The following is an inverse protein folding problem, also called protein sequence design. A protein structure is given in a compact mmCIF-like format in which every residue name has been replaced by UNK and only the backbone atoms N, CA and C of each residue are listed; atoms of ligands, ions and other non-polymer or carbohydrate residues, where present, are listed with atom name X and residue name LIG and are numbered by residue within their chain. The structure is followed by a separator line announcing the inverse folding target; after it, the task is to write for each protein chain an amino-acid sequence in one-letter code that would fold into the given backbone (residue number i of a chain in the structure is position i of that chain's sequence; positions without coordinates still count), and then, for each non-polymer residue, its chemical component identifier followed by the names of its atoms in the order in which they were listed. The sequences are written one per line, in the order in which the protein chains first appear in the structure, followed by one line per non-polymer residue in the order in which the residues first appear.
data_IF_707307638496
#
_entry.id   IF_707307638496
#
_cell.length_a   1.000
_cell.length_b   1.000
_cell.length_c   1.000
_cell.angle_alpha   90.00
_cell.angle_beta   90.00
_cell.angle_gamma   90.00
#
_symmetry.space_group_name_H-M   'P 1'
#
loop_
_entity.id
_entity.type
_entity.pdbx_description
1 polymer ?
#
# COMPACT_ATOMS: atom_id res chain seq x y z
N UNK A 1 55.96 27.76 -20.40
CA UNK A 1 56.16 26.22 -19.81
C UNK A 1 56.10 26.67 -18.40
N UNK A 2 54.54 26.01 -17.96
CA UNK A 2 54.59 25.56 -16.82
C UNK A 2 53.60 24.15 -17.06
N UNK A 3 53.27 23.14 -16.35
CA UNK A 3 52.57 21.88 -16.66
C UNK A 3 51.61 22.07 -15.91
N UNK A 4 50.35 21.78 -16.30
CA UNK A 4 48.85 21.37 -15.63
C UNK A 4 48.98 20.11 -14.87
N UNK A 5 48.69 20.13 -14.02
CA UNK A 5 48.82 19.50 -13.00
C UNK A 5 47.28 19.27 -12.97
N UNK A 6 46.41 18.13 -13.57
CA UNK A 6 45.17 17.59 -12.98
C UNK A 6 45.02 17.15 -11.53
N UNK A 7 44.00 17.37 -11.01
CA UNK A 7 44.02 16.73 -9.89
C UNK A 7 43.52 15.50 -10.20
N UNK A 8 43.80 14.24 -9.93
CA UNK A 8 43.71 13.13 -9.60
C UNK A 8 42.02 12.81 -8.69
N UNK A 9 40.93 12.82 -8.36
CA UNK A 9 39.87 12.47 -7.71
C UNK A 9 40.55 11.15 -6.65
N UNK A 10 40.45 10.97 -5.62
CA UNK A 10 40.88 10.01 -5.07
C UNK A 10 39.91 9.19 -5.33
N UNK A 11 40.48 7.77 -5.60
CA UNK A 11 39.79 6.16 -5.73
C UNK A 11 39.79 6.22 -4.24
N UNK A 12 38.41 5.78 -3.73
CA UNK A 12 37.96 5.39 -1.98
C UNK A 12 38.39 4.33 -2.41
N UNK A 13 39.22 3.34 -1.50
CA UNK A 13 39.29 2.43 -1.00
C UNK A 13 37.93 2.06 -0.71
N UNK A 14 37.79 0.76 -1.38
CA UNK A 14 36.44 0.04 -1.31
C UNK A 14 36.13 -0.43 0.31
N UNK A 15 35.86 -0.20 1.00
CA UNK A 15 35.33 -0.58 2.45
C UNK A 15 34.81 -1.53 1.90
N UNK A 16 34.50 -2.18 3.44
CA UNK A 16 33.40 -3.63 3.09
C UNK A 16 31.93 -2.84 2.52
N UNK A 17 31.54 -3.26 1.65
CA UNK A 17 30.57 -2.84 0.99
C UNK A 17 29.09 -2.20 2.13
N UNK A 18 28.91 -1.13 1.60
CA UNK A 18 27.38 -0.85 2.64
C UNK A 18 26.21 -1.89 2.61
N UNK A 19 24.81 -2.06 3.44
CA UNK A 19 23.96 -2.49 3.30
C UNK A 19 22.81 -1.61 3.62
N UNK A 20 21.59 -2.15 2.95
CA UNK A 20 20.50 -1.47 3.03
C UNK A 20 19.62 -2.64 3.54
N UNK A 21 18.10 -2.32 4.04
CA UNK A 21 16.89 -3.60 4.37
C UNK A 21 16.10 -2.40 3.44
N UNK A 22 14.83 -3.18 2.15
CA UNK A 22 14.25 -2.91 1.74
C UNK A 22 12.73 -3.70 1.78
N UNK A 23 11.12 -2.91 2.29
CA UNK A 23 10.32 -3.24 2.47
C UNK A 23 9.60 -3.18 1.23
N UNK A 24 9.43 -4.00 0.22
CA UNK A 24 8.74 -3.56 -0.59
C UNK A 24 7.17 -3.79 -0.91
N UNK A 25 6.59 -2.96 -0.33
CA UNK A 25 4.82 -3.40 -0.52
C UNK A 25 4.22 -3.16 -1.05
N UNK A 26 3.22 -3.88 -1.78
CA UNK A 26 2.10 -3.41 -2.04
C UNK A 26 1.76 -2.12 -2.96
N UNK A 27 1.14 -1.49 -1.43
CA UNK A 27 0.72 0.07 -1.66
C UNK A 27 1.72 0.88 -1.13
N UNK A 28 2.65 0.65 0.10
CA UNK A 28 4.05 1.28 0.30
C UNK A 28 5.71 0.41 0.30
N UNK A 29 6.13 1.40 0.42
CA UNK A 29 7.65 0.76 0.41
C UNK A 29 8.37 1.97 1.61
N UNK A 30 9.53 1.32 2.35
CA UNK A 30 10.29 1.48 3.16
C UNK A 30 11.59 1.30 3.28
N UNK A 31 13.04 2.04 3.56
CA UNK A 31 13.91 1.39 3.58
C UNK A 31 15.01 1.83 4.95
N UNK A 32 15.74 1.14 5.51
CA UNK A 32 16.44 0.68 6.38
C UNK A 32 17.66 0.83 6.21
N UNK A 33 18.40 1.82 6.94
CA UNK A 33 20.08 1.94 6.64
C UNK A 33 20.77 1.11 8.17
N UNK A 34 21.90 1.20 8.35
CA UNK A 34 22.48 1.08 9.40
C UNK A 34 23.16 2.46 9.92
N UNK A 35 22.95 2.92 11.32
CA UNK A 35 23.48 3.78 12.18
C UNK A 35 23.63 3.13 13.08
N UNK A 36 25.52 3.71 13.42
CA UNK A 36 26.23 3.35 14.72
C UNK A 36 25.47 2.41 15.08
N UNK A 37 24.89 1.84 16.35
CA UNK A 37 24.46 0.69 17.11
C UNK A 37 22.84 -0.09 16.70
N UNK A 38 22.58 0.79 15.39
CA UNK A 38 21.29 0.46 15.23
C UNK A 38 20.62 0.55 13.54
N UNK A 39 19.71 0.65 13.27
CA UNK A 39 19.37 1.20 11.91
C UNK A 39 18.38 2.73 12.06
N UNK A 40 18.32 2.81 10.95
CA UNK A 40 17.63 4.10 10.53
C UNK A 40 16.87 3.61 9.40
N UNK A 41 15.44 4.84 9.88
CA UNK A 41 14.64 4.45 8.27
C UNK A 41 14.93 5.54 7.03
N UNK A 42 14.63 5.24 5.93
CA UNK A 42 15.71 6.66 5.34
C UNK A 42 13.81 7.24 4.94
N UNK A 43 14.48 8.86 4.84
CA UNK A 43 13.51 10.15 4.71
C UNK A 43 13.34 9.56 3.13
N UNK A 44 12.41 9.15 2.76
CA UNK A 44 12.49 8.55 1.05
C UNK A 44 11.45 10.08 0.08
N UNK A 45 10.61 10.60 0.96
CA UNK A 45 10.28 11.91 0.90
C UNK A 45 10.24 13.21 1.54
N UNK A 46 11.34 13.75 1.67
CA UNK A 46 11.46 14.42 2.56
C UNK A 46 10.22 15.52 3.18
N UNK A 47 10.19 16.31 2.17
CA UNK A 47 9.38 17.59 2.38
C UNK A 47 7.97 16.66 2.94
N UNK A 48 7.35 15.22 2.96
CA UNK A 48 6.42 15.08 3.82
C UNK A 48 6.69 14.64 5.55
N UNK A 49 7.81 14.86 6.14
CA UNK A 49 8.20 14.47 7.21
C UNK A 49 8.03 13.34 7.25
N UNK A 50 7.56 12.92 8.70
CA UNK A 50 7.08 11.59 9.30
C UNK A 50 6.99 10.83 8.27
N UNK A 51 5.29 11.46 7.56
CA UNK A 51 5.08 10.05 6.69
C UNK A 51 5.69 10.08 5.26
N UNK A 52 6.90 10.55 5.06
CA UNK A 52 8.14 10.74 4.22
C UNK A 52 9.17 9.58 4.05
N UNK A 53 9.17 8.91 5.56
CA UNK A 53 9.69 7.76 5.42
C UNK A 53 9.26 6.48 5.17
N UNK A 54 7.83 6.50 4.84
CA UNK A 54 7.58 5.69 3.68
C UNK A 54 6.91 6.19 2.47
N UNK A 55 7.00 5.24 1.17
CA UNK A 55 6.62 5.79 -0.03
C UNK A 55 5.83 5.11 -0.64
N UNK A 56 5.06 5.60 -1.62
CA UNK A 56 3.92 5.06 -2.28
C UNK A 56 4.56 4.08 -3.40
N UNK A 57 4.15 2.58 -3.48
CA UNK A 57 4.66 2.01 -4.13
C UNK A 57 4.20 1.86 -5.82
N UNK A 58 4.61 3.43 -6.70
CA UNK A 58 3.75 3.58 -7.88
C UNK A 58 5.22 4.16 -8.26
N UNK A 59 5.20 4.34 -10.25
CA UNK A 59 5.85 4.82 -11.00
C UNK A 59 5.20 5.49 -11.50
N UNK A 60 5.19 6.66 -12.15
CA UNK A 60 4.47 7.16 -13.08
C UNK A 60 5.54 7.44 -14.20
N UNK A 61 5.44 7.04 -15.72
CA UNK A 61 5.86 7.46 -16.86
C UNK A 61 5.24 8.31 -17.23
N UNK A 62 6.15 9.84 -17.42
CA UNK A 62 5.71 11.24 -18.36
C UNK A 62 5.68 11.00 -19.95
N UNK A 63 4.34 10.63 -20.36
CA UNK A 63 4.65 10.54 -21.76
C UNK A 63 4.96 11.74 -22.80
N UNK A 64 5.85 13.06 -22.39
CA UNK A 64 6.49 14.23 -22.92
C UNK A 64 7.79 14.08 -22.19
N UNK A 65 8.55 14.70 -22.80
CA UNK A 65 10.15 15.06 -22.37
C UNK A 65 10.86 15.01 -23.49
N UNK A 66 12.04 15.72 -23.20
CA UNK A 66 13.12 16.02 -23.90
C UNK A 66 14.03 14.80 -24.84
N UNK A 67 13.98 13.68 -24.09
CA UNK A 67 14.49 12.61 -24.63
C UNK A 67 13.46 11.21 -24.80
N UNK A 68 13.47 11.65 -25.90
CA UNK A 68 12.29 10.57 -25.95
C UNK A 68 13.26 8.98 -25.84
N UNK A 69 14.02 8.46 -25.61
CA UNK A 69 14.45 6.79 -25.16
C UNK A 69 14.84 7.10 -23.62
N UNK A 70 14.80 8.11 -22.89
CA UNK A 70 14.80 7.86 -21.60
C UNK A 70 13.55 9.12 -21.05
N UNK A 71 12.09 8.70 -21.25
CA UNK A 71 10.82 9.67 -20.34
C UNK A 71 11.38 9.87 -19.29
N UNK A 72 10.77 10.98 -18.22
CA UNK A 72 11.02 11.31 -17.07
C UNK A 72 9.78 10.49 -16.45
N UNK A 73 10.28 10.10 -15.22
CA UNK A 73 9.82 9.01 -14.05
C UNK A 73 9.55 9.85 -13.21
N UNK A 74 8.44 9.73 -12.31
CA UNK A 74 8.24 10.44 -10.82
C UNK A 74 7.70 9.07 -10.37
N UNK A 75 7.99 9.03 -8.85
CA UNK A 75 7.81 7.84 -7.65
C UNK A 75 7.34 8.51 -6.51
N UNK A 76 6.38 7.26 -6.17
CA UNK A 76 5.83 7.73 -5.08
C UNK A 76 4.43 8.97 -5.15
N UNK A 77 4.66 9.65 -4.17
CA UNK A 77 3.52 10.79 -3.78
C UNK A 77 3.48 11.51 -5.26
N UNK A 78 4.72 12.09 -5.87
CA UNK A 78 4.87 12.57 -7.04
C UNK A 78 4.30 11.75 -8.11
N UNK A 79 4.31 10.46 -8.25
CA UNK A 79 3.81 9.90 -9.09
C UNK A 79 2.04 9.54 -9.57
N UNK A 80 1.79 9.62 -8.21
CA UNK A 80 0.24 9.74 -7.84
C UNK A 80 -0.43 10.81 -7.89
N UNK A 81 0.41 12.25 -7.60
CA UNK A 81 -0.28 13.64 -8.09
C UNK A 81 0.27 13.83 -9.62
N UNK A 82 0.48 13.35 -10.29
CA UNK A 82 0.77 13.86 -11.49
C UNK A 82 -0.20 12.97 -12.35
N UNK A 83 -0.58 11.37 -11.97
CA UNK A 83 -1.90 10.89 -12.38
C UNK A 83 -3.63 11.53 -12.19
N UNK A 84 -3.45 12.08 -10.55
CA UNK A 84 -4.38 12.82 -10.41
C UNK A 84 -4.18 14.25 -10.68
N UNK A 85 -3.64 14.78 -10.96
CA UNK A 85 -3.63 15.85 -12.13
C UNK A 85 -3.93 15.21 -13.37
N UNK A 86 -3.85 14.81 -13.49
CA UNK A 86 -4.38 14.13 -15.11
C UNK A 86 -2.68 14.22 -16.11
N UNK A 87 -1.91 14.41 -15.79
CA UNK A 87 -0.95 14.33 -16.48
C UNK A 87 -0.85 13.48 -17.59
N UNK A 88 -0.08 13.81 -18.92
CA UNK A 88 -0.40 13.07 -20.01
C UNK A 88 0.46 11.57 -19.15
N UNK A 89 0.52 10.25 -19.42
CA UNK A 89 1.40 9.51 -19.01
C UNK A 89 1.01 7.81 -18.79
N UNK A 90 1.71 7.28 -17.91
CA UNK A 90 1.31 5.79 -17.09
C UNK A 90 1.81 5.54 -16.06
N UNK A 91 0.33 5.59 -14.75
CA UNK A 91 0.97 5.49 -13.87
C UNK A 91 0.75 3.52 -13.55
N UNK A 92 1.93 3.28 -12.88
CA UNK A 92 2.05 1.65 -12.36
C UNK A 92 2.24 1.77 -11.00
N UNK A 93 1.34 1.07 -10.15
CA UNK A 93 1.08 1.02 -8.58
C UNK A 93 1.02 -0.83 -8.88
N UNK A 94 1.13 -1.40 -7.08
CA UNK A 94 1.01 -2.47 -6.64
C UNK A 94 1.70 -3.84 -7.61
N UNK A 95 2.99 -2.94 -8.14
CA UNK A 95 3.81 -3.57 -8.93
C UNK A 95 4.51 -5.15 -8.05
N UNK A 96 3.93 -5.07 -6.34
CA UNK A 96 4.40 -6.35 -5.90
C UNK A 96 3.54 -7.77 -7.09
N UNK A 97 2.07 -7.19 -6.83
CA UNK A 97 1.25 -8.15 -7.36
C UNK A 97 1.27 -8.41 -8.93
N UNK A 98 1.96 -8.08 -9.63
CA UNK A 98 2.79 -8.59 -10.95
C UNK A 98 3.82 -10.48 -10.63
N UNK A 99 4.16 -10.02 -9.33
CA UNK A 99 5.72 -11.08 -9.39
C UNK A 99 5.01 -12.08 -9.88
N UNK A 100 5.69 -12.94 -10.19
CA UNK A 100 5.34 -14.48 -10.21
C UNK A 100 4.18 -14.95 -11.61
N UNK A 101 3.36 -14.04 -12.32
CA UNK A 101 2.45 -13.76 -12.95
C UNK A 101 3.25 -13.75 -13.91
N UNK A 102 2.40 -14.07 -15.72
CA UNK A 102 3.02 -14.22 -16.61
C UNK A 102 3.25 -12.44 -17.39
N UNK A 103 2.64 -11.22 -16.74
CA UNK A 103 2.69 -10.16 -16.99
C UNK A 103 3.97 -9.58 -16.89
N UNK A 104 5.08 -10.26 -16.22
CA UNK A 104 6.33 -9.96 -15.26
C UNK A 104 6.88 -9.93 -17.05
N UNK A 105 7.03 -10.50 -18.44
CA UNK A 105 7.71 -10.77 -19.12
C UNK A 105 6.84 -9.88 -20.33
N UNK A 106 5.95 -9.25 -20.13
CA UNK A 106 5.01 -8.39 -21.22
C UNK A 106 5.05 -7.21 -20.85
N UNK A 107 5.06 -6.42 -21.81
CA UNK A 107 5.35 -5.00 -21.72
C UNK A 107 3.75 -4.13 -21.59
N UNK A 108 4.32 -3.16 -21.14
CA UNK A 108 2.85 -2.00 -21.03
C UNK A 108 3.54 -0.72 -21.77
N UNK A 109 1.95 -0.13 -22.60
CA UNK A 109 2.60 0.98 -23.31
C UNK A 109 2.54 2.10 -22.19
N UNK A 110 3.79 2.63 -22.28
CA UNK A 110 4.09 4.33 -21.60
C UNK A 110 3.75 5.29 -22.17
N UNK A 111 2.97 5.51 -23.43
CA UNK A 111 2.78 6.69 -23.71
C UNK A 111 3.67 6.81 -25.18
N UNK A 112 3.61 7.81 -25.63
CA UNK A 112 4.44 8.12 -27.22
C UNK A 112 5.11 6.80 -27.84
N UNK A 113 4.34 5.51 -28.12
CA UNK A 113 4.28 4.45 -29.07
C UNK A 113 5.22 3.42 -28.37
N UNK A 114 5.32 3.86 -26.89
CA UNK A 114 6.66 2.98 -26.05
C UNK A 114 6.17 2.16 -25.55
N UNK A 115 6.74 1.14 -24.87
CA UNK A 115 6.38 0.16 -24.00
C UNK A 115 7.57 -0.02 -23.42
N UNK A 116 7.03 -0.25 -22.17
CA UNK A 116 8.50 -1.39 -20.54
C UNK A 116 7.59 -2.19 -20.52
N UNK A 117 8.99 -3.42 -19.71
CA UNK A 117 9.06 -4.66 -19.66
C UNK A 117 8.12 -4.37 -17.78
N UNK A 118 7.34 -4.99 -17.71
CA UNK A 118 7.07 -4.90 -16.31
C UNK A 118 8.17 -5.12 -15.08
N UNK A 119 9.25 -5.63 -15.34
CA UNK A 119 10.50 -6.28 -14.46
C UNK A 119 11.15 -5.05 -14.65
N UNK A 120 11.13 -4.28 -15.71
CA UNK A 120 12.02 -2.68 -15.63
C UNK A 120 11.68 -1.75 -14.94
N UNK A 121 9.94 -2.17 -14.30
CA UNK A 121 9.73 -0.95 -13.93
C UNK A 121 9.55 -0.98 -12.00
N UNK A 122 9.51 -2.46 -11.98
CA UNK A 122 10.02 -3.06 -10.37
C UNK A 122 11.80 -2.69 -10.40
N UNK A 123 12.91 -2.81 -10.98
CA UNK A 123 13.98 -2.49 -11.39
C UNK A 123 14.33 -0.64 -11.37
N UNK A 124 13.92 -0.35 -12.08
CA UNK A 124 13.71 1.04 -12.03
C UNK A 124 13.12 1.47 -10.37
N UNK A 125 12.29 0.93 -10.07
CA UNK A 125 11.25 1.72 -8.36
C UNK A 125 12.56 1.37 -7.34
N UNK A 126 13.45 0.13 -7.80
CA UNK A 126 14.34 -0.48 -6.62
C UNK A 126 15.64 0.29 -6.77
N UNK A 127 16.02 0.74 -7.74
CA UNK A 127 17.13 1.75 -8.22
C UNK A 127 16.83 2.64 -7.67
N UNK A 128 15.48 3.49 -7.33
CA UNK A 128 14.84 4.49 -6.99
C UNK A 128 15.50 4.58 -5.12
N UNK A 129 14.97 3.78 -4.62
CA UNK A 129 14.89 3.13 -3.17
C UNK A 129 16.45 3.24 -3.19
N UNK A 130 17.28 1.95 -3.55
CA UNK A 130 19.09 2.53 -3.57
C UNK A 130 19.31 3.76 -3.56
N UNK A 131 19.35 4.32 -4.73
CA UNK A 131 19.84 5.68 -4.76
C UNK A 131 19.24 6.91 -3.30
N UNK A 132 18.31 6.31 -3.07
CA UNK A 132 17.88 7.35 -1.32
C UNK A 132 18.63 6.56 -0.29
N UNK A 133 19.04 5.42 -0.41
CA UNK A 133 19.35 4.80 1.02
C UNK A 133 20.95 5.01 0.48
N UNK A 134 21.75 5.55 -0.38
CA UNK A 134 22.89 5.83 -0.73
C UNK A 134 23.11 7.14 -0.46
N UNK A 135 22.52 8.11 -1.19
CA UNK A 135 22.21 9.54 -1.03
C UNK A 135 21.88 10.09 0.54
N UNK A 136 21.40 9.11 1.45
CA UNK A 136 21.24 9.08 3.25
C UNK A 136 22.43 9.07 3.91
N UNK A 137 23.11 7.54 3.25
CA UNK A 137 24.53 7.30 3.98
C UNK A 137 25.67 7.53 2.97
N UNK A 138 25.76 8.68 2.45
CA UNK A 138 26.97 8.92 1.76
C UNK A 138 27.73 7.60 0.97
N UNK A 139 27.17 6.22 1.13
CA UNK A 139 28.00 5.14 0.69
C UNK A 139 27.20 4.22 -0.44
N UNK A 140 28.54 3.74 -1.26
CA UNK A 140 27.56 2.86 -2.15
C UNK A 140 27.06 1.73 -1.33
N UNK A 141 26.19 0.97 -1.86
CA UNK A 141 25.17 0.37 -1.29
C UNK A 141 25.08 -1.32 -1.90
N UNK A 142 25.96 -2.51 -2.10
CA UNK A 142 25.77 -3.64 -2.70
C UNK A 142 25.02 -5.11 -2.04
N UNK A 143 24.57 -4.37 -1.13
CA UNK A 143 23.73 -5.65 -0.24
C UNK A 143 22.47 -5.16 0.38
N UNK A 144 21.48 -6.26 0.12
CA UNK A 144 20.21 -6.03 0.49
C UNK A 144 19.61 -7.20 1.19
N UNK A 145 18.75 -6.66 2.07
CA UNK A 145 17.75 -7.71 2.65
C UNK A 145 15.81 -7.17 2.02
N UNK A 146 15.73 -8.46 1.37
CA UNK A 146 14.23 -7.60 0.90
C UNK A 146 13.36 -8.67 1.54
N UNK A 147 11.96 -7.82 1.88
CA UNK A 147 11.24 -8.39 2.68
C UNK A 147 10.51 -9.29 1.18
N UNK A 148 9.88 -10.24 2.11
CA UNK A 148 8.75 -11.39 1.04
C UNK A 148 7.36 -11.58 2.25
N UNK A 149 6.61 -11.93 1.47
CA UNK A 149 5.41 -11.87 2.21
C UNK A 149 5.54 -13.68 2.63
N UNK A 150 4.70 -14.28 3.20
CA UNK A 150 4.71 -15.88 3.39
C UNK A 150 4.39 -16.61 2.27
N UNK A 151 3.50 -16.12 1.67
CA UNK A 151 3.74 -16.57 -0.21
C UNK A 151 3.16 -15.21 -1.25
N UNK A 152 3.99 -15.00 -1.96
CA UNK A 152 3.37 -14.06 -3.27
C UNK A 152 2.70 -14.65 -4.23
N UNK A 153 2.61 -16.25 -4.04
CA UNK A 153 1.41 -16.64 -5.12
C UNK A 153 0.88 -17.96 -3.98
N UNK A 154 -0.47 -17.61 -3.32
CA UNK A 154 -1.00 -18.81 -2.85
C UNK A 154 -1.47 -19.82 -3.27
N UNK A 155 -1.63 -20.84 -3.05
CA UNK A 155 -1.62 -22.68 -3.21
C UNK A 155 -0.48 -22.86 -4.58
N UNK A 156 0.04 -22.24 -5.37
CA UNK A 156 1.17 -22.32 -6.09
C UNK A 156 2.54 -21.72 -5.68
N UNK A 157 3.23 -22.86 -5.09
CA UNK A 157 4.82 -23.28 -4.48
C UNK A 157 5.79 -22.73 -5.82
N UNK A 158 5.28 -23.15 -7.13
CA UNK A 158 6.38 -22.63 -8.41
C UNK A 158 6.06 -21.41 -8.56
N UNK A 159 5.23 -20.82 -8.69
CA UNK A 159 4.83 -19.59 -8.74
C UNK A 159 5.35 -18.67 -8.08
N UNK A 160 5.29 -19.20 -6.52
CA UNK A 160 5.58 -18.32 -5.42
C UNK A 160 7.07 -18.12 -5.41
N UNK A 161 7.71 -19.23 -6.19
CA UNK A 161 9.33 -19.29 -6.13
C UNK A 161 10.05 -18.29 -7.11
N UNK A 162 9.13 -18.44 -8.86
CA UNK A 162 9.13 -17.58 -9.70
C UNK A 162 9.34 -16.23 -9.46
N UNK A 163 8.25 -15.61 -8.49
CA UNK A 163 8.45 -14.36 -7.54
C UNK A 163 9.30 -13.63 -6.94
N UNK A 164 10.00 -14.93 -6.06
CA UNK A 164 10.71 -14.14 -5.36
C UNK A 164 12.10 -14.56 -6.13
N UNK A 165 12.46 -15.02 -7.19
CA UNK A 165 13.46 -15.23 -7.90
C UNK A 165 13.42 -13.18 -8.70
N UNK A 166 12.56 -13.39 -9.29
CA UNK A 166 12.03 -11.98 -10.60
C UNK A 166 12.21 -11.13 -9.93
N UNK A 167 12.06 -10.60 -8.18
CA UNK A 167 12.23 -9.77 -7.68
C UNK A 167 13.47 -9.67 -7.37
N UNK A 168 14.35 -10.76 -7.15
CA UNK A 168 16.02 -11.24 -6.74
C UNK A 168 16.48 -10.67 -8.27
N UNK A 169 16.25 -10.52 -9.56
CA UNK A 169 16.91 -10.84 -10.55
C UNK A 169 16.30 -8.79 -10.60
N UNK A 170 15.46 -8.50 -10.61
CA UNK A 170 15.17 -6.67 -10.32
C UNK A 170 16.22 -6.42 -9.43
N UNK A 171 16.52 -6.53 -8.47
CA UNK A 171 17.70 -5.81 -7.03
C UNK A 171 18.91 -6.50 -8.12
N UNK A 172 19.07 -7.40 -8.40
CA UNK A 172 20.73 -7.61 -9.17
C UNK A 172 20.59 -6.94 -10.58
N UNK A 173 20.18 -6.29 -10.87
CA UNK A 173 19.93 -5.66 -12.32
C UNK A 173 20.48 -4.38 -11.85
N UNK A 174 19.99 -4.01 -10.71
CA UNK A 174 20.18 -2.54 -10.04
C UNK A 174 21.32 -2.38 -9.00
N UNK A 175 22.16 -3.94 -9.39
CA UNK A 175 23.86 -3.67 -8.44
C UNK A 175 23.72 -3.99 -7.33
N UNK A 176 22.69 -4.80 -6.46
CA UNK A 176 23.11 -5.32 -5.53
C UNK A 176 23.92 -6.59 -6.01
N UNK A 177 24.91 -6.92 -5.44
CA UNK A 177 25.76 -8.89 -5.38
C UNK A 177 25.23 -9.41 -4.61
N UNK A 178 24.81 -9.12 -2.96
CA UNK A 178 24.28 -10.09 -2.09
C UNK A 178 22.83 -9.95 -1.67
N UNK A 179 22.09 -10.62 -2.20
CA UNK A 179 20.35 -10.35 -1.88
C UNK A 179 19.69 -11.43 -1.35
N UNK A 180 18.92 -11.27 -0.12
CA UNK A 180 18.28 -12.14 0.92
C UNK A 180 17.20 -11.87 0.94
N UNK A 181 16.32 -12.92 1.68
CA UNK A 181 14.93 -12.73 2.02
C UNK A 181 14.85 -13.13 3.09
N UNK A 182 13.74 -12.13 3.33
CA UNK A 182 13.33 -12.13 5.14
C UNK A 182 11.68 -12.30 5.40
N UNK A 183 11.43 -12.74 5.92
CA UNK A 183 9.65 -12.85 6.01
C UNK A 183 9.06 -11.68 6.51
N UNK A 184 8.34 -10.98 5.91
CA UNK A 184 7.62 -9.87 6.43
C UNK A 184 6.92 -10.25 7.83
N UNK A 185 6.49 -10.86 7.86
CA UNK A 185 5.48 -11.52 9.30
C UNK A 185 6.64 -11.24 10.48
N UNK A 186 7.88 -12.07 10.36
CA UNK A 186 8.55 -12.60 11.24
C UNK A 186 9.57 -11.35 11.35
N UNK A 187 10.01 -10.63 10.36
CA UNK A 187 10.39 -9.11 10.45
C UNK A 187 9.80 -8.27 11.33
N UNK A 188 8.15 -7.94 11.31
CA UNK A 188 7.62 -6.78 11.70
C UNK A 188 7.63 -7.25 13.35
N UNK A 189 7.60 -8.85 13.48
CA UNK A 189 7.63 -9.00 14.86
C UNK A 189 9.08 -9.01 15.56
N UNK A 190 10.37 -8.84 15.06
CA UNK A 190 11.29 -9.12 15.68
C UNK A 190 11.40 -8.03 16.75
N UNK A 191 11.21 -7.04 16.56
CA UNK A 191 11.17 -5.47 17.87
C UNK A 191 10.34 -6.39 19.33
N UNK A 192 9.39 -6.75 18.82
CA UNK A 192 8.59 -7.39 20.02
C UNK A 192 9.23 -8.54 20.29
N UNK A 193 10.15 -9.63 19.69
CA UNK A 193 10.62 -10.79 20.00
C UNK A 193 12.00 -10.48 21.32
N UNK A 194 12.51 -8.80 20.71
CA UNK A 194 13.63 -8.56 21.45
C UNK A 194 13.39 -8.56 22.83
N UNK A 195 11.90 -8.44 23.48
CA UNK A 195 11.14 -7.82 24.44
C UNK A 195 10.59 -8.96 25.07
N UNK A 196 10.32 -10.26 24.41
CA UNK A 196 9.82 -10.97 24.64
C UNK A 196 11.09 -12.52 25.72
N UNK A 197 10.86 -12.82 27.37
CA UNK A 197 11.34 -13.96 28.18
C UNK A 197 11.03 -15.10 27.89
N UNK A 198 10.52 -15.43 27.31
CA UNK A 198 9.74 -16.69 26.96
C UNK A 198 9.09 -17.38 25.58
N UNK A 199 9.32 -18.29 24.61
CA UNK A 199 8.88 -18.39 23.62
C UNK A 199 7.23 -18.41 23.49
N UNK A 200 6.63 -17.51 22.75
CA UNK A 200 4.96 -16.92 22.42
C UNK A 200 5.07 -17.39 21.07
N UNK A 201 3.43 -17.63 21.07
CA UNK A 201 2.57 -17.45 19.37
C UNK A 201 1.96 -16.34 19.26
N UNK A 202 2.45 -15.88 18.53
CA UNK A 202 1.93 -14.23 17.95
C UNK A 202 0.75 -14.41 16.63
N UNK A 203 0.18 -13.51 16.67
CA UNK A 203 -0.64 -13.28 15.71
C UNK A 203 -0.18 -11.91 14.86
N UNK A 204 1.07 -11.95 13.99
CA UNK A 204 0.59 -10.62 12.99
C UNK A 204 -0.03 -10.45 11.99
N UNK A 205 -0.78 -9.02 12.46
CA UNK A 205 -1.66 -8.82 11.98
C UNK A 205 -0.99 -7.27 10.94
N UNK A 206 -1.24 -7.45 9.67
CA UNK A 206 -0.32 -6.64 8.44
C UNK A 206 -1.97 -6.07 8.32
N UNK A 207 -2.29 -4.94 8.23
CA UNK A 207 -3.53 -4.35 7.84
C UNK A 207 -3.12 -2.99 7.07
N UNK A 208 -2.73 -3.30 5.80
CA UNK A 208 -2.56 -1.97 5.20
C UNK A 208 -3.52 -1.57 4.30
N UNK A 209 -3.29 -0.63 3.29
CA UNK A 209 -4.25 -0.56 2.50
C UNK A 209 -4.95 -1.23 1.57
N UNK A 210 -4.48 -2.22 0.59
CA UNK A 210 -5.44 -3.47 -0.26
C UNK A 210 -5.64 -4.61 0.33
N UNK A 211 -5.06 -5.15 1.16
CA UNK A 211 -5.02 -6.53 2.02
C UNK A 211 -4.56 -6.34 3.50
N UNK A 212 -5.54 -7.43 4.00
CA UNK A 212 -5.25 -7.66 5.56
C UNK A 212 -4.70 -8.95 5.58
N UNK A 213 -3.40 -9.39 5.79
CA UNK A 213 -2.67 -10.14 6.23
C UNK A 213 -2.27 -10.71 7.47
N UNK A 214 -2.42 -12.08 7.74
CA UNK A 214 -2.14 -12.31 9.25
C UNK A 214 -1.32 -13.54 9.12
N UNK A 215 -0.44 -13.69 9.90
CA UNK A 215 0.54 -14.80 10.21
C UNK A 215 0.69 -15.52 11.35
N UNK A 216 0.41 -16.91 11.87
CA UNK A 216 0.55 -17.21 12.94
C UNK A 216 2.13 -17.62 13.29
N UNK A 217 2.69 -16.86 13.95
CA UNK A 217 4.27 -16.79 14.23
C UNK A 217 4.65 -17.37 15.47
N UNK A 218 5.80 -18.22 15.99
CA UNK A 218 6.81 -18.31 16.87
C UNK A 218 7.20 -17.49 17.27
N UNK A 219 7.52 -16.56 18.41
CA UNK A 219 8.67 -15.67 18.72
C UNK A 219 9.91 -15.91 20.35
N UNK A 220 10.60 -15.58 20.29
CA UNK A 220 11.35 -16.42 21.50
C UNK A 220 12.77 -15.54 21.69
N UNK A 221 13.47 -16.02 22.57
CA UNK A 221 14.92 -15.72 22.51
C UNK A 221 15.46 -16.49 22.20
N UNK A 222 15.74 -18.33 21.97
CA UNK A 222 15.91 -19.18 21.35
C UNK A 222 15.74 -18.79 19.79
N UNK A 223 14.07 -18.44 19.78
CA UNK A 223 13.52 -18.78 18.33
C UNK A 223 14.46 -17.62 17.54
N UNK A 224 15.07 -16.19 17.42
CA UNK A 224 15.69 -14.92 17.15
C UNK A 224 16.89 -15.17 16.68
N UNK A 225 17.83 -16.28 17.36
CA UNK A 225 18.93 -16.79 17.13
C UNK A 225 18.92 -17.78 15.63
N UNK A 226 18.11 -18.24 15.76
CA UNK A 226 18.07 -18.88 14.29
C UNK A 226 18.02 -18.07 12.88
N UNK A 227 19.06 -18.72 12.07
CA UNK A 227 18.79 -18.18 10.93
C UNK A 227 17.22 -18.39 9.98
N UNK A 228 17.64 -19.79 9.79
CA UNK A 228 16.03 -19.94 9.16
C UNK A 228 15.21 -19.98 9.92
N UNK A 229 13.84 -19.08 9.94
CA UNK A 229 12.78 -18.87 10.47
C UNK A 229 11.78 -19.46 10.09
N UNK A 230 11.13 -19.98 9.48
CA UNK A 230 10.22 -20.58 8.24
C UNK A 230 9.62 -21.45 9.10
N UNK A 231 10.05 -22.35 9.62
CA UNK A 231 9.34 -23.20 10.70
C UNK A 231 8.44 -22.63 11.83
N UNK A 232 8.84 -21.39 11.87
CA UNK A 232 8.17 -20.52 12.76
C UNK A 232 6.89 -19.76 12.52
N UNK A 233 7.00 -19.80 11.46
CA UNK A 233 5.40 -19.41 10.36
C UNK A 233 4.67 -20.71 10.32
N UNK A 234 3.39 -20.47 11.51
CA UNK A 234 2.50 -21.59 11.39
C UNK A 234 1.40 -21.63 10.85
N UNK A 235 1.07 -20.69 9.97
CA UNK A 235 0.20 -20.40 9.53
C UNK A 235 0.04 -19.02 8.72
N UNK A 236 -0.48 -18.82 7.95
CA UNK A 236 -0.73 -17.45 7.24
C UNK A 236 -2.06 -17.41 6.35
N UNK A 237 -2.74 -16.24 6.21
CA UNK A 237 -3.77 -16.20 4.84
C UNK A 237 -4.13 -14.81 5.33
N UNK A 238 -4.43 -14.64 4.12
CA UNK A 238 -5.06 -12.88 3.93
C UNK A 238 -6.44 -12.68 2.98
N UNK A 239 -6.69 -11.29 3.23
CA UNK A 239 -8.31 -11.15 2.69
C UNK A 239 -7.48 -9.66 1.83
N UNK A 240 -8.25 -9.36 0.44
CA UNK A 240 -8.67 -8.22 -0.33
C UNK A 240 -9.37 -7.51 0.34
N UNK A 241 -9.48 -6.90 1.46
CA UNK A 241 -10.11 -6.32 2.23
C UNK A 241 -9.23 -5.45 3.01
N UNK A 242 -9.45 -4.05 3.17
CA UNK A 242 -8.47 -2.92 3.76
C UNK A 242 -8.50 -1.75 3.76
N UNK A 243 -7.54 -0.61 4.32
CA UNK A 243 -7.75 0.82 4.25
C UNK A 243 -9.05 1.79 3.17
N UNK A 244 -8.69 1.00 1.94
CA UNK A 244 -8.62 1.45 0.22
C UNK A 244 -10.34 0.89 0.17
N UNK A 245 -10.81 -0.19 0.52
CA UNK A 245 -12.23 -0.60 0.92
C UNK A 245 -13.07 0.21 1.48
N UNK A 246 -12.44 0.45 3.34
CA UNK A 246 -13.04 1.24 3.92
C UNK A 246 -13.64 2.62 3.35
N UNK A 247 -12.50 3.75 2.50
CA UNK A 247 -12.65 4.42 2.18
C UNK A 247 -13.76 4.28 1.03
N UNK A 248 -13.46 3.68 -0.04
CA UNK A 248 -14.39 3.36 -0.75
C UNK A 248 -15.98 3.49 -0.47
N UNK A 249 -16.28 2.57 0.66
CA UNK A 249 -17.75 2.34 1.39
C UNK A 249 -18.06 3.37 2.00
N UNK A 250 -17.42 4.12 2.70
CA UNK A 250 -17.66 5.52 2.90
C UNK A 250 -17.96 6.51 2.19
N UNK A 251 -16.93 6.27 1.23
CA UNK A 251 -17.32 7.22 0.00
C UNK A 251 -18.93 7.30 -0.93
N UNK A 252 -19.10 5.42 -1.04
CA UNK A 252 -20.57 5.40 -1.61
C UNK A 252 -21.82 5.51 -0.50
N UNK A 253 -21.46 5.58 0.90
CA UNK A 253 -22.83 5.70 2.09
C UNK A 253 -22.68 7.11 2.29
N UNK A 254 -21.98 8.04 2.18
CA UNK A 254 -21.95 9.31 2.63
C UNK A 254 -21.69 10.43 1.71
N UNK A 255 -20.99 10.43 0.79
CA UNK A 255 -20.72 11.05 -0.20
C UNK A 255 -22.00 11.16 -1.45
N UNK A 256 -21.17 10.20 -2.13
CA UNK A 256 -21.87 9.80 -3.51
C UNK A 256 -24.11 9.52 -3.54
N UNK A 257 -24.04 9.66 -2.64
CA UNK A 257 -25.58 9.61 -2.36
C UNK A 257 -26.17 11.49 -2.54
N UNK A 258 -24.99 12.27 -2.33
CA UNK A 258 -25.31 13.58 -2.72
C UNK A 258 -25.14 14.04 -4.24
N UNK A 259 -24.73 13.08 -4.73
CA UNK A 259 -24.82 12.92 -6.55
C UNK A 259 -25.63 12.18 -6.74
N UNK A 260 -26.57 11.30 -6.36
CA UNK A 260 -27.84 10.37 -6.95
C UNK A 260 -27.50 8.89 -6.99
N UNK A 261 -26.22 8.94 -5.98
CA UNK A 261 -25.95 7.06 -5.57
C UNK A 261 -27.36 6.51 -4.79
N UNK A 262 -27.89 5.53 -5.35
CA UNK A 262 -29.45 5.05 -4.72
C UNK A 262 -30.78 5.93 -4.83
N UNK A 263 -30.30 7.01 -5.56
CA UNK A 263 -31.69 7.69 -6.19
C UNK A 263 -32.52 6.82 -6.96
N UNK A 264 -33.71 7.71 -6.78
CA UNK A 264 -34.69 6.71 -7.87
C UNK A 264 -34.97 7.67 -8.78
N UNK A 265 -35.36 7.36 -10.10
CA UNK A 265 -36.20 7.80 -11.39
C UNK A 265 -37.03 8.32 -11.13
N UNK A 266 -37.67 9.58 -11.81
CA UNK A 266 -39.05 10.09 -11.95
C UNK A 266 -39.69 8.58 -11.89
N UNK A 267 -41.55 8.93 -11.28
CA UNK A 267 -42.75 8.20 -11.28
C UNK A 267 -43.10 7.86 -12.71
N UNK A 268 -43.11 6.56 -13.24
CA UNK A 268 -43.74 6.01 -14.78
C UNK A 268 -44.90 5.76 -14.45
N UNK A 269 -46.29 5.98 -14.98
CA UNK A 269 -47.37 5.66 -14.89
C UNK A 269 -47.55 4.09 -15.19
N UNK A 270 -48.12 3.83 -14.12
CA UNK A 270 -48.27 2.02 -13.51
C UNK A 270 -47.14 0.73 -13.31
N UNK A 271 -45.92 1.48 -12.86
CA UNK A 271 -44.13 1.37 -12.96
C UNK A 271 -43.69 1.81 -11.52
N UNK A 272 -43.13 0.90 -10.89
CA UNK A 272 -42.19 0.92 -10.38
C UNK A 272 -41.16 2.21 -10.71
N UNK A 273 -40.65 3.32 -9.83
CA UNK A 273 -39.49 4.01 -10.21
C UNK A 273 -38.51 3.14 -10.72
N UNK A 274 -37.54 3.27 -11.15
CA UNK A 274 -36.05 2.35 -11.12
C UNK A 274 -35.23 3.63 -10.62
N UNK A 275 -34.72 2.94 -10.40
CA UNK A 275 -32.99 3.19 -9.38
C UNK A 275 -32.66 3.61 -10.36
N UNK A 276 -31.14 4.97 -10.12
CA UNK A 276 -30.36 5.31 -11.04
C UNK A 276 -29.49 4.45 -11.39
N UNK A 277 -28.54 4.09 -12.36
CA UNK A 277 -28.09 3.12 -12.70
C UNK A 277 -26.68 3.25 -11.83
N UNK A 278 -26.35 2.17 -10.49
CA UNK A 278 -24.92 2.18 -9.62
C UNK A 278 -23.68 1.95 -10.27
N UNK A 279 -23.51 1.68 -11.38
CA UNK A 279 -21.90 1.56 -11.86
C UNK A 279 -21.54 2.93 -11.90
N UNK A 280 -21.75 3.51 -12.06
CA UNK A 280 -21.04 5.05 -12.34
C UNK A 280 -20.08 5.05 -11.10
N UNK A 281 -21.39 5.41 -10.12
CA UNK A 281 -21.09 5.51 -8.62
C UNK A 281 -19.86 4.44 -8.42
N UNK A 282 -20.48 2.74 -8.82
CA UNK A 282 -18.97 2.15 -8.23
C UNK A 282 -17.51 2.20 -8.97
N UNK A 283 -17.39 3.17 -9.95
CA UNK A 283 -16.46 3.17 -11.15
C UNK A 283 -15.89 4.20 -10.87
N UNK A 284 -16.28 5.69 -9.98
CA UNK A 284 -16.14 6.70 -9.62
C UNK A 284 -15.39 6.75 -8.02
N UNK A 285 -15.78 5.64 -7.29
CA UNK A 285 -15.74 5.07 -6.05
C UNK A 285 -14.62 4.15 -6.09
N UNK A 286 -13.90 3.96 -6.61
CA UNK A 286 -12.75 2.73 -7.48
C UNK A 286 -11.35 3.41 -8.03
N UNK A 287 -10.70 3.64 -6.90
CA UNK A 287 -9.39 4.17 -7.31
C UNK A 287 -8.88 4.01 -8.92
N UNK A 288 -8.36 2.97 -9.10
CA UNK A 288 -8.16 2.72 -10.41
C UNK A 288 -9.03 2.58 -11.44
N UNK A 289 -10.50 2.67 -11.44
CA UNK A 289 -11.32 3.06 -12.12
C UNK A 289 -11.83 4.50 -13.13
N UNK A 290 -11.33 5.56 -11.45
CA UNK A 290 -11.73 6.95 -11.56
C UNK A 290 -11.66 7.47 -12.80
N UNK A 291 -10.38 7.66 -13.57
CA UNK A 291 -10.03 7.87 -14.63
C UNK A 291 -11.05 7.47 -15.72
N UNK A 292 -11.28 6.22 -15.83
CA UNK A 292 -11.89 5.95 -16.75
C UNK A 292 -13.25 6.33 -17.35
N UNK A 293 -14.27 6.99 -16.02
CA UNK A 293 -15.21 7.66 -16.30
C UNK A 293 -15.33 9.14 -16.91
N UNK A 294 -13.58 9.58 -17.07
CA UNK A 294 -13.78 10.89 -17.31
C UNK A 294 -13.32 11.32 -19.41
N UNK A 295 -13.49 9.53 -19.96
CA UNK A 295 -13.64 9.48 -21.15
C UNK A 295 -14.82 10.45 -22.01
N UNK A 296 -14.20 10.58 -22.82
CA UNK A 296 -15.53 11.56 -23.71
C UNK A 296 -16.85 10.99 -24.28
N UNK A 297 -16.47 9.83 -24.40
CA UNK A 297 -17.68 8.93 -25.11
C UNK A 297 -18.87 8.76 -23.26
N UNK A 298 -17.81 7.71 -22.38
CA UNK A 298 -18.67 7.70 -20.90
C UNK A 298 -19.49 9.31 -20.79
N UNK A 299 -18.55 10.59 -20.84
CA UNK A 299 -19.72 11.60 -20.31
C UNK A 299 -20.69 11.95 -21.32
N UNK A 300 -20.12 11.25 -22.16
CA UNK A 300 -22.02 11.81 -23.27
C UNK A 300 -22.64 10.65 -22.58
N UNK A 301 -22.27 9.53 -22.69
CA UNK A 301 -23.36 8.35 -22.25
C UNK A 301 -24.05 9.13 -20.79
N UNK A 302 -23.20 9.67 -19.80
CA UNK A 302 -24.02 9.62 -18.67
C UNK A 302 -24.29 11.11 -18.79
N UNK A 303 -24.11 12.41 -19.59
CA UNK A 303 -24.92 13.63 -19.95
C UNK A 303 -26.20 12.81 -20.28
N UNK A 304 -26.89 12.38 -21.18
CA UNK A 304 -27.99 11.69 -21.76
C UNK A 304 -29.16 11.08 -20.46
N UNK A 305 -28.35 10.92 -19.40
CA UNK A 305 -28.82 9.66 -18.09
C UNK A 305 -29.82 10.98 -17.28
N UNK A 306 -29.72 12.42 -17.64
CA UNK A 306 -30.60 13.68 -16.85
C UNK A 306 -31.65 13.14 -16.64
N UNK A 307 -32.37 12.37 -17.63
CA UNK A 307 -33.91 12.48 -17.32
C UNK A 307 -34.43 10.91 -16.48
N UNK A 308 -33.27 10.42 -16.09
CA UNK A 308 -33.35 9.29 -15.50
C UNK A 308 -33.45 9.18 -13.41
N UNK A 309 -32.87 11.35 -13.18
CA UNK A 309 -33.27 10.86 -12.04
C UNK A 309 -34.18 11.82 -11.85
N UNK A 310 -35.02 11.59 -10.61
CA UNK A 310 -36.25 12.44 -10.08
C UNK A 310 -35.69 13.87 -9.72
N UNK A 311 -34.52 13.96 -8.94
CA UNK A 311 -33.97 15.33 -8.52
C UNK A 311 -33.04 15.47 -9.57
N UNK A 312 -32.93 16.80 -10.67
CA UNK A 312 -32.25 16.78 -11.70
C UNK A 312 -30.56 17.50 -10.81
N UNK A 313 -30.58 17.97 -9.63
CA UNK A 313 -29.71 17.97 -8.65
C UNK A 313 -28.49 17.42 -8.74
N UNK A 314 -28.68 15.79 -8.80
CA UNK A 314 -27.93 14.95 -8.57
C UNK A 314 -27.15 14.65 -9.81
N UNK A 315 -28.31 14.30 -10.93
CA UNK A 315 -27.42 14.66 -12.25
C UNK A 315 -26.31 16.05 -12.22
N UNK A 316 -26.88 16.83 -12.05
CA UNK A 316 -26.12 18.22 -12.44
C UNK A 316 -24.30 18.00 -11.45
N UNK A 317 -24.83 17.46 -10.08
CA UNK A 317 -23.60 17.45 -9.30
C UNK A 317 -22.27 16.18 -9.77
N UNK A 318 -23.12 15.23 -9.91
CA UNK A 318 -22.61 14.48 -10.81
C UNK A 318 -21.66 14.80 -12.05
N UNK A 319 -22.41 15.71 -13.07
CA UNK A 319 -21.53 16.02 -14.34
C UNK A 319 -20.50 17.11 -13.97
N UNK A 320 -20.74 17.68 -12.52
CA UNK A 320 -19.72 18.74 -12.32
C UNK A 320 -18.58 17.82 -11.81
N UNK A 321 -18.69 16.92 -10.81
CA UNK A 321 -17.28 15.96 -10.50
C UNK A 321 -17.09 15.45 -11.74
N UNK A 322 -17.35 14.86 -12.83
CA UNK A 322 -17.22 14.36 -14.35
C UNK A 322 -16.36 15.17 -15.04
N UNK A 323 -16.70 16.28 -14.84
CA UNK A 323 -16.26 17.46 -15.65
C UNK A 323 -15.17 18.38 -15.34
N UNK A 324 -15.42 17.96 -13.82
CA UNK A 324 -14.12 18.93 -13.21
C UNK A 324 -12.96 17.83 -12.82
N UNK A 325 -13.36 16.97 -12.92
CA UNK A 325 -12.50 15.59 -12.54
C UNK A 325 -11.98 15.33 -11.27
N UNK A 326 -13.14 15.67 -10.37
CA UNK A 326 -12.83 15.38 -9.13
C UNK A 326 -13.18 14.48 -8.14
N UNK A 327 -13.62 13.27 -8.67
CA UNK A 327 -13.67 11.85 -8.15
C UNK A 327 -12.13 11.44 -7.37
N UNK A 328 -10.97 11.59 -7.29
CA UNK A 328 -9.74 11.46 -6.38
C UNK A 328 -10.00 12.10 -5.41
N UNK A 329 -10.31 13.61 -5.76
CA UNK A 329 -10.54 14.61 -4.91
C UNK A 329 -11.49 13.77 -3.57
N UNK A 330 -12.85 13.34 -4.21
CA UNK A 330 -13.86 13.29 -3.27
C UNK A 330 -13.63 11.67 -2.79
N UNK A 331 -12.46 10.78 -2.94
CA UNK A 331 -11.52 9.54 -2.39
C UNK A 331 -11.07 9.91 -1.38
N UNK A 332 -9.97 10.80 -1.55
CA UNK A 332 -9.56 11.80 -0.53
C UNK A 332 -10.22 12.21 0.87
N UNK A 333 -11.64 13.04 0.58
CA UNK A 333 -11.93 13.40 1.66
C UNK A 333 -13.08 12.31 2.12
N UNK A 334 -13.07 10.98 1.40
CA UNK A 334 -13.72 10.21 2.23
C UNK A 334 -12.64 9.17 3.20
N UNK A 335 -11.27 9.24 2.72
CA UNK A 335 -10.21 8.93 4.25
C UNK A 335 -10.45 9.38 4.75
N UNK A 336 -10.26 11.06 4.79
CA UNK A 336 -10.09 12.11 5.03
C UNK A 336 -11.36 11.76 6.78
N UNK A 337 -12.38 12.46 6.36
CA UNK A 337 -13.53 11.61 7.30
C UNK A 337 -13.34 10.01 8.26
N UNK A 338 -13.01 9.72 6.94
CA UNK A 338 -12.65 7.93 7.75
C UNK A 338 -12.11 7.86 9.25
N UNK A 339 -10.95 8.85 8.99
CA UNK A 339 -9.72 9.21 9.99
C UNK A 339 -10.27 9.97 10.94
N UNK A 340 -11.22 11.08 10.76
CA UNK A 340 -11.43 11.92 11.45
C UNK A 340 -12.33 11.41 12.83
N UNK A 341 -13.68 10.73 12.16
CA UNK A 341 -14.35 9.95 13.08
C UNK A 341 -13.59 8.66 13.79
N UNK A 342 -12.85 7.75 13.49
CA UNK A 342 -11.80 6.83 14.01
C UNK A 342 -12.24 6.66 15.38
N UNK A 343 -12.42 7.83 16.32
CA UNK A 343 -12.02 8.40 17.34
C UNK A 343 -13.12 8.24 17.91
N UNK A 344 -14.38 8.83 17.47
CA UNK A 344 -16.13 8.96 18.07
C UNK A 344 -16.26 10.72 17.21
N UNK A 345 -17.07 11.02 16.84
CA UNK A 345 -17.88 12.01 16.64
C UNK A 345 -18.44 12.45 15.13
N UNK A 346 -18.55 13.21 15.07
CA UNK A 346 -18.59 13.45 13.72
C UNK A 346 -18.23 14.49 13.08
N UNK A 347 -17.83 14.43 11.36
CA UNK A 347 -16.91 15.52 10.23
C UNK A 347 -17.98 15.88 9.52
N UNK A 348 -17.64 17.00 8.97
CA UNK A 348 -18.28 17.99 8.28
C UNK A 348 -17.52 17.56 7.20
N UNK A 349 -18.28 16.70 5.76
CA UNK A 349 -17.19 16.86 4.51
C UNK A 349 -17.62 17.97 3.28
N UNK A 350 -16.62 18.73 2.87
CA UNK A 350 -17.50 20.27 2.38
C UNK A 350 -17.21 19.58 1.41
N UNK A 351 -18.36 19.73 0.17
CA UNK A 351 -18.25 19.38 -1.43
C UNK A 351 -18.42 21.06 -2.00
N UNK A 352 -18.16 22.09 -1.38
CA UNK A 352 -18.11 23.47 -2.26
C UNK A 352 -18.03 23.09 -3.74
N UNK A 353 -16.55 22.80 -4.21
CA UNK A 353 -16.24 22.11 -5.67
C UNK A 353 -17.30 21.58 -6.37
N UNK A 354 -18.50 20.99 -5.78
CA UNK A 354 -19.35 20.78 -6.33
C UNK A 354 -20.23 21.43 -6.91
N UNK A 355 -21.35 21.68 -5.50
CA UNK A 355 -22.06 22.68 -5.51
C UNK A 355 -21.94 23.81 -3.91
N UNK A 356 -22.18 24.96 -4.30
CA UNK A 356 -21.46 25.92 -3.27
C UNK A 356 -22.92 25.54 -2.19
N UNK A 357 -22.08 25.77 -0.90
CA UNK A 357 -22.67 25.53 0.54
C UNK A 357 -23.06 23.47 0.49
N UNK A 358 -22.89 22.92 -0.48
CA UNK A 358 -23.29 21.48 -0.07
C UNK A 358 -22.05 20.81 0.93
N UNK A 359 -22.65 20.44 1.74
CA UNK A 359 -22.19 19.56 2.59
C UNK A 359 -22.66 18.30 3.57
N UNK A 360 -21.73 17.64 3.23
CA UNK A 360 -22.81 16.11 3.81
C UNK A 360 -21.54 15.86 5.37
N UNK A 361 -22.63 15.08 6.14
CA UNK A 361 -22.22 15.02 7.16
C UNK A 361 -21.46 13.26 7.90
N UNK A 362 -20.65 13.01 8.33
CA UNK A 362 -20.11 11.14 8.58
C UNK A 362 -19.97 11.61 10.13
N UNK A 363 -20.90 10.55 10.87
CA UNK A 363 -20.40 9.98 12.38
C UNK A 363 -19.70 8.85 12.18
N UNK A 364 -19.19 8.20 13.78
CA UNK A 364 -18.47 7.10 13.59
C UNK A 364 -19.18 6.17 13.73
N UNK A 365 -21.09 6.21 13.90
CA UNK A 365 -21.57 4.77 13.83
C UNK A 365 -22.05 4.88 12.11
N UNK A 366 -22.18 5.77 11.84
CA UNK A 366 -22.08 5.78 9.92
C UNK A 366 -21.16 5.30 9.05
N UNK A 367 -20.10 6.05 9.66
CA UNK A 367 -18.61 4.91 9.19
C UNK A 367 -18.97 3.56 9.05
N UNK A 368 -18.85 3.02 10.67
CA UNK A 368 -18.61 1.40 11.25
C UNK A 368 -19.61 0.67 10.45
N UNK A 369 -20.97 1.20 10.13
CA UNK A 369 -22.07 0.55 9.45
C UNK A 369 -21.44 0.43 7.86
N UNK A 370 -20.84 1.66 7.29
CA UNK A 370 -20.67 1.41 6.22
C UNK A 370 -19.46 0.21 5.67
N UNK A 371 -18.73 0.06 6.99
CA UNK A 371 -17.22 -0.65 6.78
C UNK A 371 -17.64 -2.20 7.40
N UNK A 372 -18.79 -2.38 7.88
CA UNK A 372 -19.32 -3.44 9.40
C UNK A 372 -18.77 -5.05 8.24
N UNK A 373 -19.06 -5.22 7.35
CA UNK A 373 -19.01 -5.97 6.30
C UNK A 373 -17.65 -6.34 6.36
N UNK A 374 -16.43 -5.68 5.88
CA UNK A 374 -15.48 -5.28 5.76
C UNK A 374 -14.56 -6.06 6.96
N UNK A 375 -14.69 -5.01 8.03
CA UNK A 375 -14.25 -6.12 9.47
C UNK A 375 -14.19 -6.92 9.87
N UNK A 376 -15.96 -7.79 9.47
CA UNK A 376 -16.46 -9.26 10.25
C UNK A 376 -15.51 -10.13 9.22
N UNK A 377 -15.35 -9.43 7.99
CA UNK A 377 -14.25 -10.69 7.48
C UNK A 377 -12.83 -10.63 7.34
N UNK A 378 -12.28 -9.50 7.85
CA UNK A 378 -11.15 -9.58 8.41
C UNK A 378 -10.70 -9.97 9.46
N UNK A 379 -11.79 -10.13 10.65
CA UNK A 379 -11.58 -10.92 12.08
C UNK A 379 -12.32 -12.17 11.77
N UNK A 380 -13.08 -12.85 10.49
CA UNK A 380 -13.07 -14.49 10.27
C UNK A 380 -11.78 -14.25 9.35
N UNK A 381 -10.89 -14.00 8.84
CA UNK A 381 -9.92 -14.18 8.23
C UNK A 381 -8.31 -14.60 9.34
N UNK A 382 -8.65 -13.56 10.52
CA UNK A 382 -7.63 -13.77 11.70
C UNK A 382 -7.95 -15.39 12.51
N UNK A 383 -9.48 -15.46 12.96
CA UNK A 383 -9.45 -16.52 13.41
C UNK A 383 -9.10 -17.97 12.63
N UNK A 384 -9.57 -17.80 11.24
CA UNK A 384 -9.04 -18.97 10.29
C UNK A 384 -7.64 -18.91 10.46
N UNK A 385 -7.06 -18.30 10.43
CA UNK A 385 -5.58 -18.41 10.49
C UNK A 385 -4.91 -18.97 11.51
N UNK A 386 -5.51 -18.93 12.61
CA UNK A 386 -5.28 -19.59 13.90
C UNK A 386 -5.70 -21.09 14.03
N UNK A 387 -6.58 -21.53 13.35
CA UNK A 387 -7.07 -22.20 12.99
C UNK A 387 -6.57 -23.05 12.09
N UNK A 388 -5.84 -22.77 10.91
CA UNK A 388 -4.79 -23.31 10.18
C UNK A 388 -3.54 -23.19 11.07
N UNK A 389 -3.37 -22.97 11.91
CA UNK A 389 -2.37 -22.94 12.85
C UNK A 389 -2.28 -24.22 13.47
N UNK A 390 -3.51 -24.63 13.43
CA UNK A 390 -3.84 -25.81 14.33
C UNK A 390 -4.05 -25.51 16.12
N UNK A 391 -4.32 -24.14 16.37
CA UNK A 391 -4.16 -23.05 17.63
C UNK A 391 -5.99 -23.09 17.70
N UNK A 392 -6.64 -22.55 18.72
CA UNK A 392 -8.07 -22.01 19.27
C UNK A 392 -7.27 -20.78 19.44
N UNK A 393 -8.06 -19.78 19.83
CA UNK A 393 -7.94 -18.42 20.07
C UNK A 393 -7.48 -17.94 21.41
N UNK A 394 -7.50 -19.20 22.46
CA UNK A 394 -7.11 -18.85 23.81
C UNK A 394 -5.69 -19.08 23.80
N UNK A 395 -4.91 -20.39 22.51
CA UNK A 395 -3.81 -20.29 23.02
C UNK A 395 -2.96 -19.28 22.38
N UNK A 396 -3.43 -18.13 21.85
CA UNK A 396 -2.61 -17.18 21.19
C UNK A 396 -2.04 -16.28 22.15
N UNK A 397 -0.82 -15.97 22.40
CA UNK A 397 -0.26 -15.17 23.21
C UNK A 397 -0.03 -13.50 22.93
N UNK A 398 -0.37 -13.04 21.80
CA UNK A 398 -0.37 -11.70 21.48
C UNK A 398 -0.24 -11.33 20.04
N UNK A 399 -1.44 -10.31 20.05
CA UNK A 399 -1.94 -9.91 18.51
C UNK A 399 -0.78 -8.32 18.34
N UNK A 400 -0.09 -8.90 17.26
CA UNK A 400 1.16 -7.62 16.87
C UNK A 400 0.34 -7.05 15.64
N UNK A 401 0.29 -5.96 15.89
CA UNK A 401 -0.95 -4.96 15.16
C UNK A 401 0.32 -4.40 14.34
N UNK A 402 0.30 -4.13 12.65
CA UNK A 402 1.61 -3.32 11.99
C UNK A 402 0.54 -3.16 10.95
N UNK A 403 0.99 -1.89 9.73
CA UNK A 403 0.33 -1.32 8.67
C UNK A 403 -0.74 -0.30 8.86
N UNK A 404 -0.70 1.00 8.04
CA UNK A 404 -1.37 1.83 8.27
C UNK A 404 -2.95 1.91 8.97
N UNK A 405 -3.76 0.86 8.21
CA UNK A 405 -5.08 0.40 8.85
C UNK A 405 -5.67 0.11 10.50
N UNK A 406 -4.62 -0.27 11.12
CA UNK A 406 -4.57 -0.98 12.35
C UNK A 406 -4.88 0.55 13.01
N UNK A 407 -4.95 1.77 12.80
CA UNK A 407 -5.13 2.84 13.61
C UNK A 407 -6.56 2.84 13.55
N UNK A 408 -7.46 2.33 13.15
CA UNK A 408 -8.77 2.02 13.26
C UNK A 408 -9.32 1.37 14.61
N UNK A 409 -9.53 2.04 15.48
CA UNK A 409 -9.87 1.00 16.85
C UNK A 409 -10.73 0.48 16.93
N UNK A 410 -12.05 0.10 16.27
CA UNK A 410 -12.77 -0.69 16.22
C UNK A 410 -12.54 -2.04 15.40
N UNK A 411 -11.38 -1.64 14.75
CA UNK A 411 -10.89 -3.27 14.09
C UNK A 411 -9.83 -3.74 15.14
N UNK A 412 -9.08 -3.09 15.77
CA UNK A 412 -7.99 -3.74 16.76
C UNK A 412 -8.85 -4.22 18.01
N UNK A 413 -10.44 -3.73 18.49
CA UNK A 413 -11.13 -3.47 19.53
C UNK A 413 -11.78 -5.28 19.22
N UNK A 414 -11.49 -5.23 18.06
CA UNK A 414 -12.45 -6.60 17.17
C UNK A 414 -11.72 -7.53 17.31
N UNK A 415 -10.72 -7.17 16.94
CA UNK A 415 -9.78 -8.45 16.84
C UNK A 415 -9.46 -8.80 17.78
N UNK A 416 -9.07 -7.77 19.09
CA UNK A 416 -8.81 -8.30 20.76
C UNK A 416 -9.99 -8.98 20.79
N UNK A 417 -11.26 -9.25 20.95
CA UNK A 417 -12.33 -9.37 21.31
C UNK A 417 -12.51 -10.73 21.00
N UNK A 418 -11.78 -11.00 19.29
CA UNK A 418 -11.83 -12.17 18.87
C UNK A 418 -10.88 -13.52 19.73
N UNK A 419 -9.62 -13.02 20.43
CA UNK A 419 -8.59 -13.21 20.92
C UNK A 419 -8.47 -13.35 21.83
N UNK A 420 -9.40 -13.24 23.35
CA UNK A 420 -9.33 -12.73 24.08
C UNK A 420 -8.42 -12.93 25.55
N UNK A 421 -7.56 -13.92 25.01
CA UNK A 421 -6.03 -14.38 25.86
C UNK A 421 -4.86 -13.13 25.70
N UNK A 422 -4.84 -12.85 24.32
CA UNK A 422 -3.93 -12.25 23.80
C UNK A 422 -3.86 -10.77 24.10
N UNK A 423 -2.18 -10.74 24.70
CA UNK A 423 -2.11 -9.58 24.66
C UNK A 423 -1.99 -8.36 23.35
N UNK A 424 -2.87 -7.13 23.36
CA UNK A 424 -2.75 -5.93 21.95
C UNK A 424 -1.08 -5.12 22.11
N UNK A 425 -0.60 -5.95 20.79
CA UNK A 425 0.82 -5.11 20.43
C UNK A 425 0.68 -4.11 19.55
N UNK A 426 1.12 -2.52 19.78
CA UNK A 426 1.51 -2.16 18.50
C UNK A 426 2.47 -1.52 17.85
N UNK A 427 2.95 -2.41 16.83
CA UNK A 427 4.33 -2.06 16.38
C UNK A 427 4.34 0.10 15.55
N UNK A 428 4.79 -0.16 15.06
CA UNK A 428 5.10 1.34 14.26
C UNK A 428 4.47 0.38 12.90
N UNK A 429 3.38 1.46 12.49
CA UNK A 429 2.51 1.08 12.17
C UNK A 429 2.79 1.25 10.01
N UNK A 430 4.16 1.81 9.80
CA UNK A 430 4.93 2.15 8.77
C UNK A 430 6.06 1.44 8.45
N UNK A 431 6.55 1.34 9.59
CA UNK A 431 7.62 0.88 9.57
C UNK A 431 8.27 -0.79 10.04
N UNK A 432 7.84 -0.66 10.67
CA UNK A 432 7.56 -2.52 11.75
C UNK A 432 8.79 -3.25 10.48
N UNK A 433 8.44 -3.90 9.76
CA UNK A 433 9.04 -4.13 8.83
C UNK A 433 10.22 -3.89 8.05
N UNK A 434 10.77 -2.34 7.60
CA UNK A 434 11.30 -1.93 7.04
C UNK A 434 12.34 -1.83 8.02
N UNK A 435 12.62 -1.84 9.76
CA UNK A 435 13.20 -1.72 10.85
C UNK A 435 13.64 -3.21 11.35
N UNK A 436 12.27 -3.90 11.11
CA UNK A 436 13.09 -5.15 11.37
C UNK A 436 13.88 -5.63 10.03
N UNK A 437 13.51 -5.55 9.16
CA UNK A 437 14.43 -6.41 7.92
C UNK A 437 15.88 -5.88 8.30
N UNK A 438 16.07 -4.69 8.46
CA UNK A 438 17.58 -3.70 8.87
C UNK A 438 18.02 -4.58 9.75
N UNK A 439 17.37 -4.72 10.75
CA UNK A 439 17.81 -5.69 11.95
C UNK A 439 17.88 -7.15 11.82
N UNK A 440 17.62 -7.91 10.63
CA UNK A 440 18.13 -9.24 9.81
C UNK A 440 19.29 -8.42 9.22
N UNK A 441 19.54 -7.33 8.37
CA UNK A 441 20.45 -6.96 7.48
C UNK A 441 22.03 -6.86 8.48
N UNK A 442 21.83 -6.39 9.22
CA UNK A 442 22.90 -5.92 10.35
C UNK A 442 23.15 -7.55 10.95
N UNK A 443 22.40 -8.51 11.30
CA UNK A 443 23.17 -9.60 11.71
C UNK A 443 24.14 -10.27 10.42
N UNK A 444 23.14 -10.27 9.17
CA UNK A 444 24.26 -10.69 7.89
C UNK A 444 25.34 -9.83 7.33
N UNK A 445 25.39 -8.72 7.54
CA UNK A 445 26.35 -7.53 6.52
C UNK A 445 27.58 -7.25 7.92
N UNK A 446 26.74 -6.72 8.59
CA UNK A 446 27.69 -6.30 9.77
C UNK A 446 28.75 -6.88 10.32
N UNK A 447 30.32 -6.41 10.23
CA UNK A 447 30.96 -7.04 10.90
C UNK A 447 31.00 -7.92 12.12
N UNK A 448 31.65 -8.81 12.65
CA UNK A 448 31.29 -9.34 13.97
C UNK A 448 32.54 -8.74 14.67
#
# INVERSE_FOLDING_TARGET
MPASVSPTAPHGQAGPGSYCAIDFGTSNSAVAVPTGDGMALVALEPQHGERGRTMPTAVFYVAEGPDLHNLPKLYGRAAVAAYVEGTDGRLMRSMKSVLGSALMEQHTDIGAGRSVAFGDVIASYLLHLKRAAQAHTGRDIDRVVLGRPVFFVDDDATRDAAAQASLEAAARAVGFTDVRFQYEPIAAAFHYEEQVTREQTVIVADIGGGTSDFSVVRVGPDRRLQRDRRGDILASHGVHSAGTDFDRHVELARILPALGYGAYGPPRKGREPLEVPSRIYFDLATWHLINTVYRPQRLMEIAAMRDDYADPRHHARLMTTLRDRLGHALAGLAEDAKIAVAQGGTHEIDLFEIERDLCVSVTEDEAVAAISHDLDRIVQTALETARLAGLRPDAIDALYFTGGSTGLRLLADRLAAAFPTAQAVHGDRFASVATGLGLEARRHFAPA
#
